data_IF_016540123309
#
_entry.id   IF_016540123309
#
_cell.length_a   1.000
_cell.length_b   1.000
_cell.length_c   1.000
_cell.angle_alpha   90.00
_cell.angle_beta   90.00
_cell.angle_gamma   90.00
#
_symmetry.space_group_name_H-M   'P 1'
#
loop_
_entity.id
_entity.type
_entity.pdbx_description
1 polymer ?
#
# COMPACT_ATOMS: atom_id res chain seq x y z
N UNK A 1 -17.53 8.04 -23.64
CA UNK A 1 -16.85 6.93 -22.72
C UNK A 1 -17.96 5.85 -22.17
N UNK A 2 -17.87 4.74 -21.98
CA UNK A 2 -19.09 3.87 -21.51
C UNK A 2 -18.98 4.04 -19.91
N UNK A 3 -20.48 4.64 -19.41
CA UNK A 3 -20.20 4.39 -17.71
C UNK A 3 -19.83 2.70 -17.10
N UNK A 4 -19.41 2.97 -16.14
CA UNK A 4 -19.45 1.75 -15.20
C UNK A 4 -21.17 0.43 -15.91
N UNK A 5 -22.48 1.43 -15.26
CA UNK A 5 -23.70 1.00 -15.43
C UNK A 5 -23.83 0.11 -16.81
N UNK A 6 -22.92 0.62 -17.78
CA UNK A 6 -23.10 -0.11 -19.14
C UNK A 6 -22.44 -1.27 -19.19
N UNK A 7 -21.31 -1.54 -18.56
CA UNK A 7 -20.28 -2.66 -18.07
C UNK A 7 -21.18 -3.86 -17.38
N UNK A 8 -22.18 -3.22 -16.20
CA UNK A 8 -22.53 -3.77 -15.71
C UNK A 8 -24.01 -4.81 -16.64
N UNK A 9 -24.25 -4.19 -17.85
CA UNK A 9 -25.41 -4.42 -18.29
C UNK A 9 -24.62 -5.42 -19.34
N UNK A 10 -23.30 -5.92 -19.51
CA UNK A 10 -22.72 -6.74 -20.67
C UNK A 10 -22.71 -7.76 -19.94
N UNK A 11 -23.38 -9.33 -20.15
CA UNK A 11 -23.04 -10.80 -20.00
C UNK A 11 -21.80 -10.94 -19.50
N UNK A 12 -20.64 -10.40 -20.00
CA UNK A 12 -18.99 -10.68 -19.73
C UNK A 12 -18.40 -9.98 -19.35
N UNK A 13 -18.73 -8.90 -19.02
CA UNK A 13 -18.17 -8.13 -18.22
C UNK A 13 -18.71 -7.15 -16.76
N UNK A 14 -20.60 -7.78 -16.79
CA UNK A 14 -21.16 -8.02 -15.23
C UNK A 14 -20.31 -8.77 -14.11
N UNK A 15 -19.83 -9.91 -14.08
CA UNK A 15 -19.53 -10.50 -13.34
C UNK A 15 -17.81 -10.30 -12.99
N UNK A 16 -17.32 -9.66 -13.84
CA UNK A 16 -16.00 -8.95 -13.71
C UNK A 16 -16.14 -7.56 -13.00
N UNK A 17 -16.78 -6.90 -13.72
CA UNK A 17 -17.39 -5.37 -12.59
C UNK A 17 -17.62 -5.89 -11.26
N UNK A 18 -18.84 -6.81 -10.76
CA UNK A 18 -18.89 -7.05 -9.76
C UNK A 18 -18.14 -7.59 -8.22
N UNK A 19 -16.89 -8.45 -9.04
CA UNK A 19 -15.67 -9.01 -8.28
C UNK A 19 -14.93 -7.56 -8.24
N UNK A 20 -14.57 -6.86 -9.19
CA UNK A 20 -13.67 -5.58 -8.60
C UNK A 20 -13.64 -5.09 -7.35
N UNK A 21 -15.65 -4.82 -7.74
CA UNK A 21 -16.15 -4.09 -6.23
C UNK A 21 -16.24 -4.56 -5.17
N UNK A 22 -16.26 -6.09 -5.34
CA UNK A 22 -15.98 -6.46 -3.78
C UNK A 22 -14.61 -6.64 -3.17
N UNK A 23 -13.77 -6.78 -4.31
CA UNK A 23 -12.81 -6.93 -3.81
C UNK A 23 -11.77 -5.65 -3.33
N UNK A 24 -12.55 -4.65 -3.66
CA UNK A 24 -11.99 -3.05 -3.49
C UNK A 24 -12.53 -3.01 -2.15
N UNK A 25 -14.16 -3.51 -1.63
CA UNK A 25 -14.43 -3.11 -0.61
C UNK A 25 -14.00 -4.03 0.76
N UNK A 26 -13.78 -5.17 0.35
CA UNK A 26 -13.11 -6.32 1.22
C UNK A 26 -12.26 -6.08 2.03
N UNK A 27 -11.40 -5.46 1.04
CA UNK A 27 -9.62 -5.43 2.13
C UNK A 27 -9.20 -4.00 1.56
N UNK A 28 -8.26 -3.47 2.34
CA UNK A 28 -7.89 -2.12 1.93
C UNK A 28 -7.11 -1.90 0.70
N UNK A 29 -6.32 -2.91 0.28
CA UNK A 29 -5.73 -2.89 -1.01
C UNK A 29 -5.74 -4.17 -1.43
N UNK A 30 -5.93 -4.06 -3.37
CA UNK A 30 -5.96 -4.98 -3.76
C UNK A 30 -4.62 -5.30 -4.75
N UNK A 31 -4.24 -6.23 -4.51
CA UNK A 31 -2.78 -6.04 -5.22
C UNK A 31 -3.10 -7.24 -6.62
N UNK A 32 -2.28 -6.87 -7.79
CA UNK A 32 -2.20 -7.23 -8.82
C UNK A 32 -2.09 -9.36 -8.38
N UNK A 33 -1.21 -9.42 -7.62
CA UNK A 33 -0.85 -10.95 -6.93
C UNK A 33 -2.10 -11.41 -6.50
N UNK A 34 -2.99 -11.25 -5.99
CA UNK A 34 -4.05 -11.66 -5.72
C UNK A 34 -4.99 -11.96 -6.99
N UNK A 35 -5.38 -11.06 -7.94
CA UNK A 35 -5.82 -11.98 -9.30
C UNK A 35 -5.37 -11.37 -10.37
N UNK A 36 -4.84 -11.41 -11.60
CA UNK A 36 -4.27 -10.41 -12.50
C UNK A 36 -5.47 -10.39 -12.84
N UNK A 37 -6.11 -11.18 -13.65
CA UNK A 37 -6.98 -10.93 -14.83
C UNK A 37 -7.74 -9.57 -14.27
N UNK A 38 -8.58 -9.88 -12.38
CA UNK A 38 -9.14 -8.78 -12.37
C UNK A 38 -8.70 -7.54 -12.15
N UNK A 39 -7.14 -7.45 -11.56
CA UNK A 39 -6.55 -6.31 -11.60
C UNK A 39 -6.30 -5.74 -13.26
N UNK A 40 -6.35 -6.19 -13.69
CA UNK A 40 -5.92 -5.70 -15.35
C UNK A 40 -6.95 -5.26 -16.09
N UNK A 41 -8.25 -5.67 -15.76
CA UNK A 41 -9.53 -5.39 -15.99
C UNK A 41 -9.89 -3.71 -15.44
N UNK A 42 -9.62 -3.89 -14.26
CA UNK A 42 -9.92 -2.80 -13.37
C UNK A 42 -8.90 -1.26 -13.72
N UNK A 43 -7.36 -2.07 -14.43
CA UNK A 43 -6.50 -0.53 -14.96
C UNK A 43 -7.08 -0.42 -16.07
N UNK A 44 -7.84 -1.27 -17.13
CA UNK A 44 -8.41 -1.28 -18.61
C UNK A 44 -9.63 -0.38 -18.01
N UNK A 45 -10.49 -0.34 -17.17
CA UNK A 45 -11.34 0.83 -16.82
C UNK A 45 -11.65 1.49 -15.79
N UNK A 46 -9.97 2.14 -15.45
CA UNK A 46 -10.24 2.86 -14.25
C UNK A 46 -10.74 3.74 -14.09
N UNK A 47 -10.85 4.60 -15.28
CA UNK A 47 -11.68 6.06 -15.55
C UNK A 47 -13.08 5.46 -14.88
N UNK A 48 -13.72 4.30 -15.44
CA UNK A 48 -14.93 4.20 -15.06
C UNK A 48 -14.96 4.20 -13.43
N UNK A 49 -14.41 3.14 -12.85
CA UNK A 49 -14.01 2.86 -11.62
C UNK A 49 -14.16 4.02 -10.74
N UNK A 50 -13.49 4.76 -10.91
CA UNK A 50 -12.82 6.02 -10.57
C UNK A 50 -14.15 7.08 -10.51
N UNK A 51 -14.69 7.33 -11.20
CA UNK A 51 -16.02 7.76 -11.63
C UNK A 51 -17.15 7.56 -10.70
N UNK A 52 -17.13 6.12 -11.31
CA UNK A 52 -18.54 5.17 -9.66
C UNK A 52 -17.86 6.10 -8.76
N UNK A 53 -16.75 5.71 -7.84
CA UNK A 53 -16.46 5.78 -6.78
C UNK A 53 -16.58 7.51 -5.95
N UNK A 54 -16.45 8.13 -7.17
CA UNK A 54 -16.23 9.81 -6.88
C UNK A 54 -18.09 10.32 -6.86
N UNK A 55 -18.43 9.82 -7.73
CA UNK A 55 -20.13 10.56 -7.75
C UNK A 55 -20.94 9.84 -7.14
N UNK A 56 -20.49 8.15 -6.46
CA UNK A 56 -22.22 7.55 -5.91
C UNK A 56 -21.56 8.24 -4.18
N UNK A 57 -20.16 7.72 -3.72
CA UNK A 57 -19.42 8.00 -2.29
C UNK A 57 -19.13 8.79 -1.89
N UNK A 58 -18.35 9.96 -3.39
CA UNK A 58 -17.18 10.79 -2.87
C UNK A 58 -15.83 10.45 -2.79
N UNK A 59 -15.66 9.05 -3.10
CA UNK A 59 -14.68 8.26 -2.36
C UNK A 59 -13.33 8.56 -3.61
N UNK A 60 -11.71 8.09 -3.23
CA UNK A 60 -10.71 8.48 -4.24
C UNK A 60 -10.16 6.99 -4.66
N UNK A 61 -10.63 6.48 -6.27
CA UNK A 61 -9.87 5.35 -6.47
C UNK A 61 -8.22 5.40 -6.97
N UNK A 62 -7.10 4.87 -5.84
CA UNK A 62 -5.88 5.03 -6.36
C UNK A 62 -5.46 4.04 -6.60
N UNK A 63 -4.78 3.99 -7.67
CA UNK A 63 -3.80 2.75 -8.23
C UNK A 63 -2.13 3.10 -8.67
N UNK A 64 -1.65 1.67 -8.87
CA UNK A 64 -0.39 2.10 -9.46
C UNK A 64 -0.27 0.58 -10.16
N UNK A 65 0.98 0.54 -11.06
CA UNK A 65 1.29 -0.64 -11.53
C UNK A 65 0.82 -2.06 -10.77
N UNK A 66 0.68 -2.16 -9.65
CA UNK A 66 0.74 -3.55 -8.45
C UNK A 66 -0.20 -3.30 -7.95
N UNK A 67 -0.86 -2.16 -7.42
CA UNK A 67 -1.67 -2.08 -6.29
C UNK A 67 -3.40 -1.18 -6.44
N UNK A 68 -4.02 -1.42 -6.15
CA UNK A 68 -5.29 -0.42 -5.72
C UNK A 68 -5.88 -0.47 -4.26
N UNK A 69 -6.39 0.54 -4.25
CA UNK A 69 -7.28 1.27 -3.05
C UNK A 69 -8.37 2.15 -3.33
N UNK A 70 -9.26 2.33 -2.37
CA UNK A 70 -9.78 3.12 -2.09
C UNK A 70 -9.77 4.48 -0.99
N UNK A 71 -10.01 5.34 -0.89
CA UNK A 71 -9.69 6.08 0.40
C UNK A 71 -10.80 6.88 0.17
N UNK A 72 -11.23 6.77 1.49
CA UNK A 72 -12.80 7.06 1.91
C UNK A 72 -12.58 8.63 2.94
N UNK A 73 -12.41 9.53 2.27
CA UNK A 73 -11.89 11.26 2.94
C UNK A 73 -12.84 11.36 4.46
N UNK A 74 -14.12 10.62 4.27
CA UNK A 74 -15.14 10.98 5.72
C UNK A 74 -16.00 9.64 6.14
N UNK A 75 -16.05 9.37 7.45
CA UNK A 75 -16.92 8.54 7.70
C UNK A 75 -18.15 9.12 8.18
N UNK A 76 -19.32 8.68 7.80
CA UNK A 76 -20.67 9.38 7.77
C UNK A 76 -21.56 9.15 9.19
N UNK A 77 -21.07 7.38 9.85
CA UNK A 77 -21.94 7.60 10.85
C UNK A 77 -20.85 7.60 12.29
N UNK A 78 -21.60 8.75 12.86
CA UNK A 78 -20.77 9.17 14.26
C UNK A 78 -20.63 8.43 15.56
N UNK A 79 -21.37 7.51 15.46
CA UNK A 79 -21.61 6.27 16.14
C UNK A 79 -20.21 5.56 16.27
N UNK A 80 -19.48 5.45 15.06
CA UNK A 80 -18.55 4.50 14.95
C UNK A 80 -16.94 5.43 15.65
N UNK A 81 -16.57 4.86 16.73
CA UNK A 81 -15.86 5.75 17.18
C UNK A 81 -14.29 5.62 16.43
N UNK A 82 -13.37 6.53 16.30
CA UNK A 82 -11.96 6.25 15.68
C UNK A 82 -11.33 5.11 15.81
N UNK A 83 -11.10 4.77 17.17
CA UNK A 83 -11.09 3.39 17.81
C UNK A 83 -12.10 2.18 17.01
N UNK A 84 -12.97 2.55 16.99
CA UNK A 84 -13.70 1.05 16.08
C UNK A 84 -14.20 1.32 14.82
N UNK A 85 -13.23 1.98 14.23
CA UNK A 85 -12.85 1.92 12.53
C UNK A 85 -12.02 0.49 12.47
N UNK A 86 -12.46 -0.18 11.49
CA UNK A 86 -11.11 -0.83 10.90
C UNK A 86 -10.36 -0.53 10.22
N UNK A 87 -9.41 0.19 10.45
CA UNK A 87 -8.04 0.96 9.99
C UNK A 87 -6.47 0.85 10.28
N UNK A 88 -5.84 0.32 9.49
CA UNK A 88 -4.64 0.23 10.15
C UNK A 88 -3.96 1.51 11.11
N UNK A 89 -3.86 0.82 12.17
CA UNK A 89 -2.97 1.67 13.31
C UNK A 89 -2.26 1.04 14.52
N UNK A 90 -1.69 1.68 15.11
CA UNK A 90 -1.25 1.24 16.31
C UNK A 90 -0.94 2.49 16.83
N UNK A 91 -1.33 2.39 18.46
CA UNK A 91 -1.67 3.50 19.35
C UNK A 91 -0.23 3.62 20.38
N UNK A 92 0.63 2.62 20.71
CA UNK A 92 1.57 2.78 21.55
C UNK A 92 2.70 3.21 20.87
N UNK A 93 3.17 4.12 21.33
CA UNK A 93 4.41 5.21 20.89
C UNK A 93 5.52 4.21 20.49
N UNK A 94 5.98 2.95 20.81
CA UNK A 94 7.00 2.12 20.24
C UNK A 94 6.49 1.50 18.86
N UNK A 95 4.90 0.97 18.98
CA UNK A 95 4.97 0.00 17.84
C UNK A 95 4.77 1.08 16.79
N UNK A 96 4.38 2.65 16.94
CA UNK A 96 4.31 3.70 15.83
C UNK A 96 5.82 3.73 15.30
N UNK A 97 6.84 3.97 16.53
CA UNK A 97 8.65 4.18 15.87
C UNK A 97 8.79 2.98 15.18
N UNK A 98 8.19 1.58 15.73
CA UNK A 98 8.75 0.38 15.20
C UNK A 98 8.24 0.57 13.45
N UNK A 99 6.68 1.17 13.01
CA UNK A 99 6.50 1.30 11.42
C UNK A 99 7.12 1.94 11.51
N UNK A 100 7.30 3.02 11.77
CA UNK A 100 8.41 4.44 11.00
C UNK A 100 10.12 4.05 10.61
N UNK A 101 10.29 3.16 11.92
CA UNK A 101 11.64 2.64 11.56
C UNK A 101 11.51 1.32 10.06
N UNK A 102 10.65 0.58 10.34
CA UNK A 102 10.25 -0.37 8.73
C UNK A 102 10.39 0.51 7.69
N UNK A 103 9.92 1.90 7.48
CA UNK A 103 9.64 2.64 6.23
C UNK A 103 11.11 3.15 6.07
N UNK A 104 11.69 3.38 6.91
CA UNK A 104 13.08 3.76 6.90
C UNK A 104 14.17 2.85 6.02
N UNK A 105 13.98 1.60 6.80
CA UNK A 105 14.84 0.79 6.61
C UNK A 105 14.39 0.12 5.47
N UNK A 106 12.92 0.11 4.33
CA UNK A 106 12.65 -0.49 3.43
C UNK A 106 13.14 0.80 2.66
N UNK A 107 12.99 2.34 2.55
CA UNK A 107 13.44 3.02 1.94
C UNK A 107 15.26 3.39 1.37
N UNK A 108 15.49 2.93 3.03
CA UNK A 108 17.41 2.57 2.97
C UNK A 108 17.87 1.47 1.99
N UNK A 109 16.78 0.46 1.78
CA UNK A 109 17.44 -0.97 1.49
C UNK A 109 16.88 -0.58 -0.19
N UNK A 110 15.75 -0.39 -0.37
CA UNK A 110 15.75 -0.14 -1.92
C UNK A 110 16.27 0.93 -2.58
N UNK A 111 16.78 2.27 -2.12
CA UNK A 111 17.71 3.23 -2.57
C UNK A 111 19.18 2.75 -2.73
N UNK A 112 19.44 1.59 -1.96
CA UNK A 112 20.94 1.12 -1.79
C UNK A 112 20.70 -0.25 -3.17
N UNK A 113 19.77 -0.61 -3.32
CA UNK A 113 19.73 -2.03 -4.06
C UNK A 113 18.81 -1.61 -5.36
N UNK A 114 18.92 0.04 -5.50
CA UNK A 114 18.31 0.32 -6.49
C UNK A 114 16.75 -0.50 -7.06
N UNK A 115 16.11 -1.04 -6.07
CA UNK A 115 14.78 -1.91 -6.20
C UNK A 115 13.51 -0.46 -6.67
N UNK A 116 12.85 -0.53 -7.32
CA UNK A 116 11.90 -0.07 -8.21
C UNK A 116 10.36 -0.77 -7.43
N UNK A 117 9.22 0.08 -7.90
CA UNK A 117 8.15 -0.22 -7.89
C UNK A 117 7.73 -0.95 -9.24
N UNK A 118 8.22 -1.10 -9.91
CA UNK A 118 8.16 -1.16 -10.81
C UNK A 118 8.25 -2.97 -11.51
N UNK A 119 9.86 -2.94 -10.68
CA UNK A 119 10.46 -4.49 -10.66
C UNK A 119 9.30 -5.43 -10.61
N UNK A 120 9.66 -6.68 -11.22
CA UNK A 120 8.65 -7.71 -11.40
C UNK A 120 8.02 -8.33 -10.40
N UNK A 121 9.52 -8.41 -8.81
CA UNK A 121 9.62 -9.01 -7.97
C UNK A 121 9.88 -7.69 -6.75
N UNK A 122 8.93 -8.12 -5.27
CA UNK A 122 8.81 -7.02 -4.43
C UNK A 122 9.73 -7.38 -3.52
N UNK A 123 10.20 -6.42 -2.76
CA UNK A 123 11.49 -6.31 -2.07
C UNK A 123 11.61 -7.20 -0.99
N UNK A 124 12.23 -8.10 -0.52
CA UNK A 124 12.62 -9.23 0.52
C UNK A 124 13.68 -9.10 1.31
N UNK A 125 13.44 -9.07 2.26
CA UNK A 125 14.19 -8.99 3.72
C UNK A 125 14.15 -10.18 4.95
N UNK A 126 15.01 -10.65 5.42
CA UNK A 126 15.07 -11.49 6.57
C UNK A 126 14.87 -10.75 8.01
N UNK A 127 13.89 -11.15 9.07
CA UNK A 127 13.62 -10.61 10.21
C UNK A 127 14.63 -10.16 10.83
N UNK A 128 15.87 -10.99 10.93
CA UNK A 128 17.14 -10.44 11.44
C UNK A 128 17.62 -9.10 10.91
N UNK A 129 17.35 -8.97 9.99
CA UNK A 129 18.12 -7.66 9.07
C UNK A 129 17.61 -6.91 9.61
N UNK A 130 16.16 -6.50 9.74
CA UNK A 130 14.92 -5.80 10.18
C UNK A 130 15.22 -5.39 11.95
N UNK A 131 15.75 -6.57 12.38
CA UNK A 131 15.83 -6.48 13.66
C UNK A 131 16.96 -5.88 14.19
N UNK A 132 18.64 -5.79 14.08
CA UNK A 132 19.75 -5.50 13.65
C UNK A 132 18.87 -4.20 13.53
N UNK A 133 18.77 -3.79 12.00
CA UNK A 133 18.52 -2.38 12.17
C UNK A 133 17.52 -1.67 13.20
N UNK A 134 16.27 -1.68 13.25
CA UNK A 134 15.58 -1.20 14.38
C UNK A 134 16.39 -1.06 15.97
N UNK A 135 17.10 -2.36 16.29
CA UNK A 135 17.60 -2.33 17.38
C UNK A 135 18.53 -0.91 17.60
N UNK A 136 19.20 -1.00 16.50
CA UNK A 136 20.26 0.08 16.41
C UNK A 136 20.09 1.03 16.41
N UNK A 137 18.60 1.61 15.82
CA UNK A 137 17.84 3.26 15.41
C UNK A 137 17.49 3.15 16.93
N UNK A 138 16.81 2.45 17.70
CA UNK A 138 16.40 2.69 18.60
C UNK A 138 17.09 3.04 20.32
N UNK A 139 18.07 2.96 19.74
CA UNK A 139 19.52 3.07 21.04
C UNK A 139 19.71 4.66 20.62
N UNK A 140 20.05 4.61 18.84
CA UNK A 140 20.00 6.07 18.97
C UNK A 140 19.57 7.10 18.98
N UNK A 141 17.58 6.82 18.83
CA UNK A 141 16.95 8.00 18.67
C UNK A 141 16.25 7.96 20.80
N UNK A 142 16.92 6.86 21.54
CA UNK A 142 16.82 7.48 22.66
C UNK A 142 18.11 7.19 23.37
N UNK A 143 19.11 7.52 23.33
CA UNK A 143 20.53 7.54 23.82
C UNK A 143 20.26 7.60 25.35
N UNK A 144 19.45 8.19 26.28
CA UNK A 144 19.28 8.07 27.42
C UNK A 144 18.40 7.10 28.38
N UNK A 145 17.95 6.34 26.92
CA UNK A 145 17.24 5.12 27.32
C UNK A 145 17.74 4.19 26.43
N UNK A 146 19.17 3.65 26.28
CA UNK A 146 19.81 2.99 25.43
C UNK A 146 19.79 1.55 25.95
N UNK A 147 19.96 1.61 26.99
CA UNK A 147 19.65 0.29 28.28
C UNK A 147 18.31 -0.35 28.02
N UNK A 148 17.28 0.60 27.95
CA UNK A 148 16.17 -0.02 28.00
C UNK A 148 15.75 -0.57 26.57
N UNK A 149 16.47 -0.44 25.58
CA UNK A 149 15.97 -0.96 24.24
C UNK A 149 16.95 -1.95 24.42
N UNK A 150 17.04 -3.03 24.29
CA UNK A 150 17.63 -4.09 24.96
C UNK A 150 17.33 -5.31 23.64
N UNK A 151 17.69 -6.27 23.07
CA UNK A 151 17.27 -7.38 22.40
C UNK A 151 16.32 -8.19 22.63
N UNK A 152 15.62 -8.07 24.16
CA UNK A 152 14.43 -8.68 24.21
C UNK A 152 13.17 -7.53 24.15
N UNK A 153 13.84 -6.23 24.48
CA UNK A 153 12.35 -5.14 24.51
C UNK A 153 12.16 -5.10 23.07
N UNK A 154 13.02 -4.67 22.12
CA UNK A 154 13.01 -4.69 20.49
C UNK A 154 12.18 -5.49 19.67
N UNK A 155 12.76 -7.53 20.34
CA UNK A 155 11.90 -8.15 19.89
C UNK A 155 10.24 -7.87 20.22
N UNK A 156 10.36 -8.00 21.92
CA UNK A 156 8.71 -7.25 21.94
C UNK A 156 8.22 -6.70 21.48
N UNK A 157 8.54 -5.46 20.78
CA UNK A 157 7.73 -4.72 19.90
C UNK A 157 7.35 -5.06 19.01
N UNK A 158 8.31 -5.81 18.11
CA UNK A 158 8.72 -6.26 17.02
C UNK A 158 7.37 -7.51 16.86
N UNK A 159 7.21 -8.30 17.96
CA UNK A 159 5.89 -9.29 17.80
C UNK A 159 4.82 -8.60 18.46
N UNK A 160 4.90 -7.25 18.49
CA UNK A 160 3.47 -6.69 18.66
C UNK A 160 3.27 -6.25 17.01
N UNK A 161 4.11 -5.84 16.70
CA UNK A 161 3.99 -4.94 15.27
C UNK A 161 3.94 -5.95 14.34
N UNK A 162 4.54 -7.14 14.00
CA UNK A 162 4.62 -7.56 13.07
C UNK A 162 2.92 -8.72 12.30
N UNK A 163 2.88 -9.06 13.46
CA UNK A 163 1.15 -9.69 12.40
C UNK A 163 0.38 -8.54 12.42
N UNK A 164 -0.19 -7.89 12.93
CA UNK A 164 -0.93 -6.42 12.52
C UNK A 164 -0.05 -6.01 11.05
N UNK A 165 1.20 -5.83 10.57
CA UNK A 165 1.91 -5.69 9.26
C UNK A 165 1.17 -7.00 8.45
N UNK A 166 0.98 -7.86 9.05
CA UNK A 166 0.19 -9.11 8.16
C UNK A 166 -0.86 -8.98 7.43
N UNK A 167 -1.51 -8.78 8.88
CA UNK A 167 -2.85 -9.02 8.48
C UNK A 167 -3.94 -7.40 7.46
N UNK A 168 -3.28 -6.10 7.76
CA UNK A 168 -3.14 -5.19 6.67
C UNK A 168 -2.68 -5.43 5.76
N UNK A 169 -1.59 -6.14 5.37
CA UNK A 169 -0.87 -6.63 3.84
C UNK A 169 -0.12 -5.73 3.77
N UNK A 170 1.28 -5.24 4.21
CA UNK A 170 1.98 -4.36 4.47
C UNK A 170 3.17 -5.13 4.11
N UNK A 171 3.33 -6.51 4.57
CA UNK A 171 4.25 -7.73 4.86
C UNK A 171 3.50 -9.07 4.41
N UNK A 172 4.29 -9.90 3.81
CA UNK A 172 4.19 -11.10 3.78
C UNK A 172 4.96 -11.67 4.47
N UNK A 173 4.96 -12.63 4.94
CA UNK A 173 5.81 -13.90 5.43
C UNK A 173 6.22 -14.96 4.39
N UNK A 174 6.93 -15.14 3.88
CA UNK A 174 7.27 -16.46 3.43
C UNK A 174 7.55 -17.35 3.98
N UNK A 175 6.23 -18.51 3.47
CA UNK A 175 6.72 -20.45 4.21
C UNK A 175 7.91 -20.58 3.72
N UNK A 176 9.02 -21.15 4.91
CA UNK A 176 10.26 -22.05 4.50
C UNK A 176 9.49 -23.26 3.66
N UNK A 177 10.50 -24.19 3.12
CA UNK A 177 10.43 -25.46 2.60
C UNK A 177 9.97 -26.79 4.12
N UNK A 178 9.14 -27.11 3.88
CA UNK A 178 8.39 -28.58 4.71
C UNK A 178 9.80 -28.81 5.59
N UNK A 179 11.06 -29.40 5.24
CA UNK A 179 12.11 -29.71 5.87
C UNK A 179 13.18 -28.87 6.10
N UNK A 180 12.94 -27.63 6.46
CA UNK A 180 13.54 -27.06 7.08
C UNK A 180 13.22 -26.49 8.45
N UNK A 181 14.25 -26.16 9.40
CA UNK A 181 13.94 -25.43 10.84
C UNK A 181 14.56 -24.03 10.99
N UNK A 182 13.40 -23.28 10.05
CA UNK A 182 13.93 -21.91 10.47
C UNK A 182 13.98 -21.30 11.84
N UNK A 183 15.12 -20.16 12.03
CA UNK A 183 15.28 -19.68 13.07
C UNK A 183 14.62 -18.44 13.00
N UNK A 184 13.78 -17.74 14.09
CA UNK A 184 13.05 -16.22 13.94
C UNK A 184 13.60 -15.55 13.56
N UNK A 185 14.96 -15.82 13.14
CA UNK A 185 15.91 -14.47 12.82
C UNK A 185 15.73 -14.51 11.12
N UNK A 186 15.55 -16.06 10.69
CA UNK A 186 16.06 -16.22 9.41
C UNK A 186 14.52 -16.26 8.34
N UNK A 187 13.41 -15.92 9.24
CA UNK A 187 12.25 -15.64 8.79
C UNK A 187 12.17 -14.92 7.27
N UNK A 188 12.07 -15.04 5.91
CA UNK A 188 11.65 -14.05 5.35
C UNK A 188 10.10 -13.26 4.93
N UNK A 189 10.23 -11.94 4.92
CA UNK A 189 9.28 -10.97 4.67
C UNK A 189 9.53 -10.89 3.43
N UNK A 190 8.36 -10.51 2.61
CA UNK A 190 8.41 -9.19 1.19
C UNK A 190 7.42 -8.35 1.52
N UNK A 191 8.15 -7.14 1.11
CA UNK A 191 7.24 -5.97 1.13
C UNK A 191 6.17 -5.92 0.47
N UNK A 192 4.73 -6.04 0.60
CA UNK A 192 3.93 -5.61 -0.45
C UNK A 192 4.03 -4.43 -1.01
N UNK A 193 3.11 -3.81 -2.30
CA UNK A 193 3.33 -2.75 -2.82
C UNK A 193 2.48 -1.60 -1.86
N UNK A 194 1.93 -1.97 -0.94
CA UNK A 194 1.26 -0.39 -0.33
C UNK A 194 1.60 0.04 0.76
N UNK A 195 3.51 -0.60 1.11
CA UNK A 195 4.55 0.07 1.58
C UNK A 195 4.85 1.03 0.84
N UNK A 196 5.04 1.23 -0.50
CA UNK A 196 5.55 2.07 -1.57
C UNK A 196 4.18 3.82 -1.38
N UNK A 197 2.71 3.39 -0.86
CA UNK A 197 2.31 4.71 -0.47
C UNK A 197 2.86 5.52 0.54
N UNK A 198 3.57 5.00 1.47
CA UNK A 198 3.85 5.56 2.80
C UNK A 198 5.59 6.29 2.45
N UNK A 199 5.91 6.16 1.26
CA UNK A 199 7.25 6.52 0.91
C UNK A 199 6.95 7.92 1.05
N UNK A 200 8.40 8.77 1.58
CA UNK A 200 8.49 10.30 1.53
C UNK A 200 8.31 11.07 0.41
N UNK A 201 8.08 10.28 -0.94
CA UNK A 201 7.77 10.82 -2.27
C UNK A 201 6.65 10.96 -2.30
N UNK A 202 5.81 9.71 -1.65
CA UNK A 202 4.47 9.65 -1.79
C UNK A 202 3.77 10.47 -0.54
N UNK A 203 3.94 10.60 0.12
CA UNK A 203 3.68 11.34 1.62
C UNK A 203 3.92 12.42 1.07
N UNK A 204 4.66 13.28 0.43
CA UNK A 204 4.87 14.98 -0.12
C UNK A 204 4.06 15.40 -1.05
N UNK A 205 3.65 14.03 -1.90
CA UNK A 205 2.34 14.66 -2.95
C UNK A 205 0.84 14.86 -2.04
N UNK A 206 0.21 15.88 -2.39
CA UNK A 206 -0.78 16.24 -1.82
C UNK A 206 -1.87 15.05 -2.66
N UNK A 207 -2.81 14.49 -1.62
CA UNK A 207 -3.64 13.96 -1.93
C UNK A 207 -4.98 14.35 -3.31
N UNK A 208 -4.03 14.03 -4.40
CA UNK A 208 -5.23 15.22 -5.65
C UNK A 208 -4.29 15.32 -6.89
N UNK A 209 -3.11 15.65 -6.35
CA UNK A 209 -1.72 15.87 -7.40
C UNK A 209 -1.42 15.49 -8.54
N UNK A 210 -2.15 13.90 -8.84
CA UNK A 210 -1.34 12.99 -10.10
C UNK A 210 -3.19 13.87 -11.29
N UNK A 211 -4.21 14.41 -10.62
CA UNK A 211 -5.08 14.40 -12.00
C UNK A 211 -4.72 15.65 -12.90
N UNK A 212 -3.70 16.55 -12.75
CA UNK A 212 -3.58 17.38 -13.60
C UNK A 212 -2.57 17.26 -14.64
N UNK A 213 -2.09 16.53 -14.83
CA UNK A 213 -0.78 15.92 -15.54
C UNK A 213 -0.81 15.49 -16.81
N UNK A 214 -1.80 14.90 -17.15
CA UNK A 214 -1.99 14.45 -18.43
C UNK A 214 -3.30 14.98 -19.65
N UNK A 215 -3.27 16.17 -18.93
CA UNK A 215 -4.22 17.09 -19.78
C UNK A 215 -2.61 18.33 -20.34
N UNK A 216 -2.35 18.54 -21.08
CA UNK A 216 -1.59 19.37 -21.82
C UNK A 216 -0.05 19.05 -22.84
N UNK A 217 -0.41 18.18 -23.99
CA UNK A 217 0.06 18.24 -25.18
C UNK A 217 -0.74 17.97 -26.55
N UNK A 218 -1.17 18.63 -26.84
CA UNK A 218 -2.33 18.90 -28.21
C UNK A 218 -1.79 19.54 -28.69
N UNK A 219 -0.62 19.18 -29.89
CA UNK A 219 -0.48 20.58 -30.46
C UNK A 219 -2.10 20.78 -31.68
N UNK A 220 -2.60 21.88 -31.55
CA UNK A 220 -3.81 22.29 -32.12
C UNK A 220 -3.51 22.80 -33.78
N UNK A 221 -3.58 21.81 -34.58
CA UNK A 221 -3.94 22.01 -36.05
C UNK A 221 -4.89 22.98 -36.37
N UNK A 222 -4.97 24.02 -37.40
CA UNK A 222 -5.49 24.67 -37.75
C UNK A 222 -5.62 26.17 -38.06
N UNK A 223 -5.45 26.98 -38.81
CA UNK A 223 -4.90 27.56 -40.23
C UNK A 223 -5.73 28.11 -40.73
N UNK A 224 -5.14 29.35 -41.53
CA UNK A 224 -5.71 30.50 -42.08
C UNK A 224 -5.42 31.75 -41.51
N UNK A 225 -4.76 32.52 -42.57
CA UNK A 225 -4.70 33.89 -42.47
C UNK A 225 -4.27 34.32 -43.93
N UNK A 226 -4.88 34.69 -44.82
CA UNK A 226 -4.57 35.34 -45.95
C UNK A 226 -5.45 36.80 -45.61
N UNK A 227 -5.11 38.14 -45.96
CA UNK A 227 -4.39 38.41 -47.12
C UNK A 227 -3.26 38.97 -47.30
#
# INVERSE_FOLDING_TARGET
MKKLDELLKSPSAAPKVQAVLNVLLEAPYFYKSDDEDLFLFLLRYKREFAAFFESHFGWTLVTDAKCARIYKPRWYNDRITPSNRDCFNFTRRDDCIAFMLLLEFFESRTEAESVSVDDPDNYRFRFGELFEFQRDRFRELFPDAADSYGDEEVRRILRGVMPTLERYRFLLRIRPPADENVTSDEVIYECLPALWHYSATAVSRPVGAGAESEAGDQPSADGEETP
#
